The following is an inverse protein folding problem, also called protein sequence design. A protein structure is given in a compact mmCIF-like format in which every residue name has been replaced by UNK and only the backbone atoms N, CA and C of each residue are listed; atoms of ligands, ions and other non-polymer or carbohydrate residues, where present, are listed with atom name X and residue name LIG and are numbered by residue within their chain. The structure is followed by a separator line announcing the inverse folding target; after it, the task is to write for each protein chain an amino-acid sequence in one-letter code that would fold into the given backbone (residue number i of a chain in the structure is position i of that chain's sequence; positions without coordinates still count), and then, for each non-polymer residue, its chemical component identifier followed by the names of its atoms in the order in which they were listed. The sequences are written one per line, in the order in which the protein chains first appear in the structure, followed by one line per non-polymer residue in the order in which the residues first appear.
data_IF_123535075592
#
_entry.id   IF_123535075592
#
_cell.length_a   1.000
_cell.length_b   1.000
_cell.length_c   1.000
_cell.angle_alpha   90.00
_cell.angle_beta   90.00
_cell.angle_gamma   90.00
#
_symmetry.space_group_name_H-M   'P 1'
#
loop_
_entity.id
_entity.type
_entity.pdbx_description
1 polymer ?
#
# COMPACT_ATOMS: atom_id res chain seq x y z
N UNK A 1 -0.06 29.64 -31.14
CA UNK A 1 -1.07 28.70 -30.21
C UNK A 1 0.40 27.95 -29.32
N UNK A 2 0.49 28.45 -28.35
CA UNK A 2 1.87 27.96 -26.97
C UNK A 2 0.94 26.92 -26.31
N UNK A 3 1.83 25.81 -26.98
CA UNK A 3 1.41 24.56 -25.60
C UNK A 3 2.14 24.86 -24.32
N UNK A 4 1.41 24.41 -23.38
CA UNK A 4 1.84 24.40 -22.11
C UNK A 4 2.70 23.30 -21.82
N UNK A 5 3.33 23.18 -20.87
CA UNK A 5 4.37 21.99 -20.49
C UNK A 5 3.55 21.36 -19.64
N UNK A 6 3.51 19.86 -20.07
CA UNK A 6 2.14 18.99 -18.74
C UNK A 6 2.97 18.79 -17.83
N UNK A 7 3.43 19.28 -16.70
CA UNK A 7 4.02 19.26 -15.21
C UNK A 7 3.71 17.62 -14.71
N UNK A 8 4.42 16.82 -15.13
CA UNK A 8 4.69 15.66 -14.37
C UNK A 8 4.99 15.84 -12.89
N UNK A 9 4.54 16.07 -11.93
CA UNK A 9 4.76 15.80 -10.54
C UNK A 9 5.86 14.45 -10.54
N UNK A 10 6.93 14.32 -10.22
CA UNK A 10 7.21 12.90 -9.29
C UNK A 10 6.70 12.56 -8.29
N UNK A 11 5.68 11.22 -8.80
CA UNK A 11 5.67 10.23 -7.78
C UNK A 11 6.56 9.24 -7.57
N UNK A 12 7.10 10.04 -6.78
CA UNK A 12 8.48 8.80 -5.75
C UNK A 12 7.82 7.83 -5.37
N UNK A 13 7.12 6.62 -6.26
CA UNK A 13 6.24 5.82 -5.68
C UNK A 13 7.97 4.63 -6.29
N UNK A 14 8.34 4.49 -4.78
CA UNK A 14 9.49 3.22 -5.11
C UNK A 14 8.25 1.87 -5.23
N UNK A 15 8.31 1.17 -6.25
CA UNK A 15 7.31 -0.11 -6.55
C UNK A 15 7.89 -1.32 -6.47
N UNK A 16 8.89 -1.66 -5.08
CA UNK A 16 9.59 -2.68 -4.99
C UNK A 16 8.87 -4.06 -4.27
N UNK A 17 8.62 -4.85 -4.78
CA UNK A 17 7.73 -6.21 -4.20
C UNK A 17 8.59 -6.42 -2.78
N UNK A 18 7.77 -6.31 -1.99
CA UNK A 18 8.55 -6.23 -0.47
C UNK A 18 7.81 -7.19 0.30
N UNK A 19 8.12 -8.93 0.45
CA UNK A 19 7.47 -9.39 1.15
C UNK A 19 8.34 -9.03 2.63
N UNK A 20 8.16 -8.06 3.24
CA UNK A 20 8.58 -7.83 4.72
C UNK A 20 7.57 -8.20 5.51
N UNK A 21 8.57 -9.09 6.46
CA UNK A 21 7.87 -10.00 7.74
C UNK A 21 7.50 -8.15 8.60
N UNK A 22 6.64 -8.18 8.94
CA UNK A 22 5.77 -7.07 9.20
C UNK A 22 6.23 -7.17 10.79
N UNK A 23 7.62 -6.01 10.75
CA UNK A 23 8.03 -5.50 11.90
C UNK A 23 6.92 -4.66 12.76
N UNK A 24 6.52 -5.34 14.10
CA UNK A 24 5.45 -5.22 14.88
C UNK A 24 5.70 -3.48 15.53
N UNK A 25 5.34 -2.68 15.18
CA UNK A 25 5.20 -1.59 15.14
C UNK A 25 4.44 -0.91 15.41
N UNK A 26 4.40 -0.54 16.94
CA UNK A 26 3.66 -0.03 17.69
C UNK A 26 2.55 0.85 17.20
N UNK A 27 1.42 0.83 17.53
CA UNK A 27 0.17 1.70 17.08
C UNK A 27 0.60 3.40 18.36
N UNK A 28 0.83 4.16 17.20
CA UNK A 28 0.72 5.61 18.02
C UNK A 28 -0.64 5.38 18.88
N UNK A 29 -0.49 5.99 19.92
CA UNK A 29 -1.03 6.21 21.26
C UNK A 29 -2.71 6.41 20.58
N UNK A 30 -3.66 6.47 20.92
CA UNK A 30 -5.08 7.21 20.83
C UNK A 30 -4.98 8.41 21.59
N UNK A 31 -5.33 9.01 20.61
CA UNK A 31 -4.92 10.71 20.68
C UNK A 31 -5.80 11.34 21.25
N UNK A 32 -6.00 12.20 22.22
CA UNK A 32 -6.77 12.98 22.48
C UNK A 32 -7.47 13.92 21.42
N UNK A 33 -9.60 13.95 21.45
CA UNK A 33 -10.12 14.18 20.87
C UNK A 33 -9.80 15.62 20.68
N UNK A 34 -8.93 16.41 21.55
CA UNK A 34 -8.46 17.71 21.53
C UNK A 34 -7.68 18.00 20.03
N UNK A 35 -8.94 19.28 19.47
CA UNK A 35 -9.10 19.84 18.74
C UNK A 35 -8.28 21.12 18.14
N UNK A 36 -7.57 21.59 17.74
CA UNK A 36 -6.58 21.27 16.89
C UNK A 36 -5.29 19.98 16.93
N UNK A 37 -5.37 19.46 15.87
CA UNK A 37 -4.06 18.60 15.72
C UNK A 37 -3.07 18.73 15.63
N UNK A 38 -1.89 18.65 15.38
CA UNK A 38 -0.74 19.07 15.34
C UNK A 38 -0.08 18.03 14.50
N UNK A 39 0.45 18.74 12.92
CA UNK A 39 0.97 18.04 11.90
C UNK A 39 2.25 17.18 12.64
N UNK A 40 2.54 15.61 12.23
CA UNK A 40 3.53 15.04 12.52
C UNK A 40 5.24 16.24 12.66
N UNK A 41 5.42 16.22 14.21
CA UNK A 41 6.72 16.23 14.46
C UNK A 41 7.82 15.29 13.46
N UNK A 42 9.00 16.27 13.44
CA UNK A 42 10.14 15.46 12.47
C UNK A 42 10.19 13.97 13.21
N UNK A 43 10.75 14.10 14.53
CA UNK A 43 10.56 12.92 14.93
C UNK A 43 9.69 11.59 14.80
N UNK A 44 8.12 12.24 14.78
CA UNK A 44 6.82 11.19 14.74
C UNK A 44 6.89 10.99 12.72
N UNK A 45 7.49 11.91 12.39
CA UNK A 45 7.60 11.19 10.62
C UNK A 45 8.83 9.85 10.68
N UNK A 46 10.16 10.52 11.21
CA UNK A 46 11.00 9.31 11.02
C UNK A 46 10.31 7.86 11.87
N UNK A 47 9.61 8.08 13.00
CA UNK A 47 8.96 7.00 13.84
C UNK A 47 8.11 5.97 12.71
N UNK A 48 6.57 7.05 12.33
CA UNK A 48 5.99 6.05 11.67
C UNK A 48 6.06 6.14 10.26
N UNK A 49 6.49 6.98 9.42
CA UNK A 49 6.21 7.51 8.00
C UNK A 49 6.76 5.85 7.62
N UNK A 50 8.74 5.93 7.56
CA UNK A 50 8.86 4.53 7.12
C UNK A 50 8.57 3.23 7.05
N UNK A 51 7.92 2.60 8.46
CA UNK A 51 6.86 1.51 8.75
C UNK A 51 5.91 1.30 7.85
N UNK A 52 5.44 2.45 7.49
CA UNK A 52 3.93 2.64 6.77
C UNK A 52 4.29 2.26 4.64
N UNK A 53 5.73 2.90 4.39
CA UNK A 53 5.84 3.10 3.14
C UNK A 53 6.33 1.41 3.00
N UNK A 54 7.12 0.47 4.15
CA UNK A 54 7.44 -0.75 3.94
C UNK A 54 5.98 -1.56 3.29
N UNK A 55 4.91 -1.15 4.15
CA UNK A 55 3.72 -1.88 3.68
C UNK A 55 2.79 -1.35 2.59
N UNK A 56 3.33 -0.42 1.38
CA UNK A 56 2.91 0.32 0.52
C UNK A 56 1.93 1.42 1.20
N UNK A 57 1.99 1.95 2.24
CA UNK A 57 1.57 3.45 2.10
C UNK A 57 2.43 4.38 1.56
N UNK A 58 2.46 5.38 0.98
CA UNK A 58 3.13 6.64 0.90
C UNK A 58 2.04 7.93 1.17
N UNK A 59 3.10 9.31 0.95
CA UNK A 59 3.00 10.58 1.37
C UNK A 59 2.93 11.08 -0.07
N UNK A 60 1.66 11.67 -0.71
CA UNK A 60 1.50 12.03 -2.11
C UNK A 60 1.12 13.58 -1.71
N UNK A 61 1.18 14.36 -3.01
CA UNK A 61 0.95 15.38 -2.65
C UNK A 61 -0.48 15.69 -3.63
N UNK A 62 -0.81 16.20 -3.04
CA UNK A 62 -2.74 16.90 -3.54
C UNK A 62 -2.80 18.56 -4.11
N UNK A 63 -2.50 18.56 -5.69
CA UNK A 63 -2.26 19.81 -6.01
C UNK A 63 -4.05 19.79 -5.97
N UNK A 64 -5.29 19.52 -6.27
CA UNK A 64 -6.03 20.05 -5.23
C UNK A 64 -6.49 20.87 -4.22
N UNK A 65 -5.79 20.19 -3.32
CA UNK A 65 -5.70 20.09 -1.12
C UNK A 65 -4.58 21.26 -1.09
N UNK A 66 -3.57 21.26 -2.28
CA UNK A 66 -2.12 21.78 -1.80
C UNK A 66 -1.26 21.38 -0.45
N UNK A 67 -1.88 20.32 -0.19
CA UNK A 67 -1.24 19.58 0.90
C UNK A 67 -1.24 18.28 0.77
N UNK A 68 0.14 17.46 1.72
CA UNK A 68 0.21 16.00 1.69
C UNK A 68 -0.63 15.52 2.71
N UNK A 69 -1.16 14.26 1.81
CA UNK A 69 -2.17 13.11 2.00
C UNK A 69 -1.40 11.91 2.33
N UNK A 70 -1.66 10.66 3.00
CA UNK A 70 -1.31 9.80 2.95
C UNK A 70 -2.16 8.16 2.46
N UNK A 71 -1.35 7.81 1.68
CA UNK A 71 -2.46 7.22 0.35
C UNK A 71 -1.63 5.92 0.57
N UNK A 72 -2.37 4.58 -0.06
CA UNK A 72 -2.61 3.12 -0.39
C UNK A 72 -3.44 2.76 -1.33
N UNK A 73 -2.70 1.67 -2.27
CA UNK A 73 -3.46 1.05 -2.85
C UNK A 73 -3.19 -0.66 -2.57
N UNK A 74 -4.92 -1.35 -2.28
CA UNK A 74 -5.04 -2.56 -1.72
C UNK A 74 -5.44 -3.56 -2.45
N UNK A 75 -4.45 -4.37 -3.34
CA UNK A 75 -5.27 -5.46 -4.26
C UNK A 75 -6.43 -6.28 -3.78
N UNK A 76 -7.78 -6.48 -4.24
CA UNK A 76 -8.66 -6.95 -3.76
C UNK A 76 -9.25 -7.94 -4.99
N UNK A 77 -9.50 -9.15 -4.31
CA UNK A 77 -10.01 -9.98 -5.16
C UNK A 77 -10.98 -10.15 -6.37
N UNK A 78 -11.98 -8.98 -5.95
CA UNK A 78 -13.37 -8.68 -6.43
C UNK A 78 -14.20 -7.56 -5.64
N UNK A 79 -15.42 -7.24 -6.65
CA UNK A 79 -16.21 -6.00 -6.22
C UNK A 79 -17.22 -6.52 -4.64
N UNK A 80 -17.65 -7.66 -4.23
CA UNK A 80 -18.08 -8.16 -3.09
C UNK A 80 -16.93 -7.98 -2.23
N UNK A 81 -15.99 -8.70 -2.19
CA UNK A 81 -14.83 -8.00 -1.19
C UNK A 81 -13.95 -6.39 -0.81
N UNK A 82 -14.20 -5.69 -1.66
CA UNK A 82 -14.11 -4.33 -1.99
C UNK A 82 -15.00 -3.79 -0.83
N UNK A 83 -16.51 -4.12 -1.01
CA UNK A 83 -17.43 -3.62 -0.44
C UNK A 83 -17.59 -4.01 0.77
N UNK A 84 -16.69 -5.36 1.66
CA UNK A 84 -16.79 -5.46 2.76
C UNK A 84 -15.47 -4.55 3.12
N UNK A 85 -14.64 -4.39 2.81
CA UNK A 85 -13.69 -4.04 2.87
C UNK A 85 -13.60 -2.86 3.35
N UNK A 86 -14.57 -1.82 2.37
CA UNK A 86 -15.21 -0.48 2.60
C UNK A 86 -15.55 -0.69 3.77
N UNK A 87 -16.74 -1.47 4.17
CA UNK A 87 -17.33 -1.12 5.72
C UNK A 87 -16.27 -1.20 7.11
N UNK A 88 -15.46 -2.08 6.55
CA UNK A 88 -14.82 -2.05 7.86
C UNK A 88 -14.14 -0.95 8.02
N UNK A 89 -13.44 -0.39 6.89
CA UNK A 89 -12.94 0.71 6.83
C UNK A 89 -13.91 2.04 7.48
N UNK A 90 -15.38 2.31 7.35
CA UNK A 90 -16.11 3.05 7.51
C UNK A 90 -16.57 2.84 9.14
N UNK A 91 -16.15 1.74 9.61
CA UNK A 91 -16.16 1.20 11.51
C UNK A 91 -15.08 1.73 11.83
N UNK A 92 -13.89 1.40 11.38
CA UNK A 92 -12.37 2.29 11.80
C UNK A 92 -12.49 3.80 12.21
N UNK A 93 -13.20 4.52 10.32
CA UNK A 93 -13.19 5.59 10.41
C UNK A 93 -14.39 6.23 11.86
N UNK A 94 -15.30 5.59 11.91
CA UNK A 94 -16.34 5.83 12.88
C UNK A 94 -15.72 5.82 14.66
N UNK A 95 -14.80 4.33 14.59
CA UNK A 95 -14.46 4.41 16.01
C UNK A 95 -12.76 5.69 16.52
N UNK A 96 -12.20 6.13 15.06
CA UNK A 96 -11.21 6.77 15.64
C UNK A 96 -11.88 7.98 15.07
N UNK A 97 -12.92 8.36 15.06
CA UNK A 97 -13.36 9.63 14.74
C UNK A 97 -12.27 10.45 13.48
N UNK A 98 -12.18 9.49 12.30
CA UNK A 98 -11.32 10.02 11.78
C UNK A 98 -11.67 9.98 10.41
N UNK A 99 -11.81 10.46 9.22
CA UNK A 99 -11.99 10.28 7.94
C UNK A 99 -11.34 10.42 6.94
N UNK A 100 -11.74 9.26 5.99
CA UNK A 100 -10.24 9.44 4.85
C UNK A 100 -11.00 10.12 3.64
N UNK A 101 -10.22 11.27 3.23
CA UNK A 101 -10.02 12.05 2.24
C UNK A 101 -10.69 11.33 0.79
N UNK A 102 -10.19 10.57 0.37
CA UNK A 102 -10.81 9.31 -0.94
C UNK A 102 -10.66 8.02 -0.40
N UNK A 103 -11.88 7.07 -0.92
CA UNK A 103 -12.23 5.60 -0.96
C UNK A 103 -12.37 5.65 -2.08
N UNK A 104 -11.69 4.66 -3.03
CA UNK A 104 -12.39 4.34 -4.55
C UNK A 104 -12.32 3.09 -4.90
N UNK A 105 -12.95 2.14 -5.60
CA UNK A 105 -12.50 0.80 -6.35
C UNK A 105 -12.52 0.90 -7.68
N UNK A 106 -11.33 0.35 -8.15
CA UNK A 106 -10.78 0.39 -9.66
C UNK A 106 -10.20 -0.47 -9.95
N UNK A 107 -10.57 -1.40 -11.00
CA UNK A 107 -8.94 -2.09 -11.34
C UNK A 107 -8.86 -3.70 -10.39
N UNK A 108 -9.64 -3.82 -10.02
CA UNK A 108 -9.57 -4.51 -8.77
C UNK A 108 -8.47 -4.53 -7.28
N UNK A 109 -8.48 -2.69 -7.43
CA UNK A 109 -7.62 -2.49 -6.70
C UNK A 109 -8.20 -1.68 -5.83
N UNK A 110 -8.66 -1.44 -4.27
CA UNK A 110 -9.16 -0.23 -3.59
C UNK A 110 -8.00 1.00 -3.10
N UNK A 111 -8.06 1.90 -3.62
CA UNK A 111 -7.58 3.38 -3.36
C UNK A 111 -7.71 3.66 -1.53
N UNK A 112 -7.02 4.21 -1.20
CA UNK A 112 -7.24 5.15 -0.15
C UNK A 112 -6.61 6.54 0.55
N UNK A 113 -7.09 7.53 0.36
CA UNK A 113 -5.73 8.84 1.01
C UNK A 113 -6.75 9.44 1.86
N UNK A 114 -5.67 9.87 3.24
CA UNK A 114 -6.18 10.08 4.53
C UNK A 114 -5.17 11.48 4.79
N UNK A 115 -6.06 12.17 5.16
CA UNK A 115 -4.99 13.80 5.75
C UNK A 115 -6.26 14.44 6.41
N UNK A 116 -5.69 14.84 7.75
CA UNK A 116 -6.47 16.39 8.80
C UNK A 116 -6.29 17.52 7.82
N UNK A 117 -7.76 17.98 7.68
CA UNK A 117 -8.29 19.03 6.83
C UNK A 117 -8.28 20.09 7.64
N UNK A 118 -7.83 19.82 9.46
CA UNK A 118 -7.37 21.60 9.71
C UNK A 118 -6.31 21.11 11.20
N UNK A 119 -5.48 20.98 10.58
CA UNK A 119 -4.09 20.38 11.50
C UNK A 119 -3.54 21.69 11.92
N UNK A 120 -2.80 21.93 12.81
CA UNK A 120 -1.86 23.16 12.89
C UNK A 120 -0.61 22.96 12.86
N UNK A 121 -0.30 23.36 11.68
CA UNK A 121 1.09 23.68 10.91
C UNK A 121 2.08 23.88 12.12
N UNK A 122 3.34 23.54 11.77
CA UNK A 122 4.31 24.22 12.70
C UNK A 122 4.31 25.64 12.31
N UNK A 123 4.69 26.52 13.51
CA UNK A 123 4.74 27.81 13.60
C UNK A 123 6.07 28.39 12.53
N UNK A 124 5.64 28.62 11.07
CA UNK A 124 6.61 29.56 10.05
C UNK A 124 6.89 31.11 10.52
N UNK A 125 8.06 30.92 11.02
CA UNK A 125 9.11 32.55 11.72
C UNK A 125 8.63 33.73 10.20
N UNK A 126 7.62 34.37 10.75
CA UNK A 126 7.35 35.52 9.68
C UNK A 126 8.88 36.35 9.90
N UNK A 127 9.05 37.39 9.04
CA UNK A 127 10.03 38.48 9.36
C UNK A 127 10.10 39.49 10.45
N UNK A 128 8.79 39.77 10.71
CA UNK A 128 8.52 41.27 11.66
C UNK A 128 7.48 40.84 12.93
N UNK A 129 7.21 38.84 13.34
CA UNK A 129 6.21 39.23 14.10
C UNK A 129 6.01 37.41 14.82
N UNK A 130 5.12 37.79 16.15
CA UNK A 130 5.35 36.38 16.89
C UNK A 130 4.48 35.35 15.78
N UNK A 131 5.57 33.92 15.92
CA UNK A 131 5.08 32.98 14.87
C UNK A 131 4.01 32.20 15.40
N UNK A 132 2.79 32.21 14.83
CA UNK A 132 1.42 31.72 14.98
C UNK A 132 1.22 30.56 14.15
N UNK A 133 0.33 29.61 14.66
CA UNK A 133 0.42 28.41 14.29
C UNK A 133 -0.99 28.76 13.44
N UNK A 134 -0.94 27.99 12.15
CA UNK A 134 -2.27 28.16 11.35
C UNK A 134 -3.01 26.28 11.02
N UNK A 135 -3.84 26.72 10.59
CA UNK A 135 -4.99 25.77 10.74
C UNK A 135 -4.54 25.62 8.97
N UNK A 136 -4.42 24.40 8.79
CA UNK A 136 -4.02 24.00 7.20
C UNK A 136 -3.81 22.36 7.15
N UNK A 137 -4.65 21.57 6.01
CA UNK A 137 -4.81 20.53 5.93
C UNK A 137 -3.62 19.89 5.70
N UNK A 138 -2.40 18.58 6.38
CA UNK A 138 -1.23 17.96 6.62
C UNK A 138 -1.82 16.81 7.76
N UNK A 139 -1.11 15.99 7.60
CA UNK A 139 -0.28 14.89 8.27
C UNK A 139 -0.42 14.91 9.31
N UNK A 140 -1.06 14.44 10.43
CA UNK A 140 -1.19 13.96 11.80
C UNK A 140 -0.93 12.54 12.22
N UNK A 141 -0.87 12.47 13.56
CA UNK A 141 -0.98 11.25 13.95
C UNK A 141 -2.07 10.51 13.97
N UNK A 142 -3.34 10.87 13.78
CA UNK A 142 -4.27 10.44 13.70
C UNK A 142 -4.47 9.42 12.07
N UNK A 143 -4.19 10.58 11.28
CA UNK A 143 -3.67 10.08 9.83
C UNK A 143 -3.23 8.62 9.80
N UNK A 144 -2.01 9.15 10.55
CA UNK A 144 -0.82 7.53 11.02
C UNK A 144 -1.50 6.16 11.54
N UNK A 145 -1.98 6.67 12.30
CA UNK A 145 -3.01 5.64 13.48
C UNK A 145 -4.13 5.30 12.73
N UNK A 146 -4.87 5.61 11.70
CA UNK A 146 -5.99 5.41 10.76
C UNK A 146 -5.09 4.74 9.46
N UNK A 147 -4.31 4.88 9.17
CA UNK A 147 -3.58 4.15 7.94
C UNK A 147 -3.19 2.66 8.20
N UNK A 148 -2.55 2.79 9.77
CA UNK A 148 -2.08 1.25 10.19
C UNK A 148 -3.18 0.48 10.56
N UNK A 149 -4.13 0.93 10.92
CA UNK A 149 -5.25 0.09 11.41
C UNK A 149 -5.91 -0.60 10.21
N UNK A 150 -6.14 0.36 9.18
CA UNK A 150 -6.68 -0.06 7.66
C UNK A 150 -5.83 -0.85 7.34
N UNK A 151 -4.11 -1.12 7.22
CA UNK A 151 -3.32 -1.89 6.92
C UNK A 151 -3.48 -3.43 8.01
N UNK A 152 -3.42 -3.37 9.23
CA UNK A 152 -3.60 -4.15 9.92
C UNK A 152 -4.91 -5.03 9.69
N UNK A 153 -6.36 -4.47 9.92
CA UNK A 153 -7.40 -4.91 8.71
C UNK A 153 -7.24 -5.69 7.60
N UNK A 154 -6.61 -5.08 6.56
CA UNK A 154 -6.47 -5.51 5.16
C UNK A 154 -5.23 -6.97 5.28
N UNK A 155 -4.56 -7.20 6.01
CA UNK A 155 -3.68 -8.56 6.31
C UNK A 155 -4.16 -9.47 6.73
N UNK A 156 -5.04 -8.87 7.74
CA UNK A 156 -6.16 -10.23 8.95
C UNK A 156 -6.85 -10.58 8.03
N UNK A 157 -7.75 -10.48 7.06
CA UNK A 157 -9.19 -10.52 6.92
C UNK A 157 -8.98 -10.29 5.14
N UNK A 158 -8.16 -9.40 4.41
CA UNK A 158 -8.44 -9.76 3.14
C UNK A 158 -7.28 -9.82 1.83
N UNK A 159 -6.21 -9.77 2.77
CA UNK A 159 -4.73 -9.87 1.68
C UNK A 159 -4.80 -11.56 1.28
N UNK A 160 -4.72 -11.59 0.39
CA UNK A 160 -5.15 -13.02 -0.23
C UNK A 160 -3.77 -14.11 0.63
N UNK A 161 -4.09 -15.23 0.89
CA UNK A 161 -3.25 -15.85 1.31
C UNK A 161 -2.53 -16.59 0.60
N UNK A 162 -1.25 -16.59 0.33
CA UNK A 162 -0.59 -17.59 -0.74
C UNK A 162 -1.46 -18.59 -1.01
N UNK A 163 -1.42 -19.25 -2.01
CA UNK A 163 -2.12 -20.37 -2.34
C UNK A 163 -1.24 -21.35 -2.01
N UNK A 164 -1.27 -22.23 -1.49
CA UNK A 164 -0.34 -23.21 -0.84
C UNK A 164 0.46 -23.95 -2.41
N UNK A 165 1.64 -24.26 -2.77
CA UNK A 165 1.95 -24.76 -3.56
C UNK A 165 0.77 -26.03 -3.81
N UNK A 166 0.04 -26.00 -4.87
CA UNK A 166 -0.58 -27.34 -5.40
C UNK A 166 0.68 -28.72 -5.35
N UNK A 167 0.52 -29.22 -4.19
CA UNK A 167 1.05 -30.47 -4.40
C UNK A 167 1.44 -31.45 -5.54
N UNK A 168 2.19 -30.87 -6.40
CA UNK A 168 2.63 -31.44 -7.80
C UNK A 168 1.40 -33.03 -8.01
N UNK A 169 0.74 -33.52 -8.45
CA UNK A 169 0.31 -34.61 -8.58
C UNK A 169 1.98 -35.61 -8.93
N UNK A 170 1.82 -36.19 -7.76
CA UNK A 170 3.17 -37.49 -7.85
C UNK A 170 3.26 -37.94 -8.94
N UNK A 171 4.55 -37.18 -9.68
CA UNK A 171 4.49 -37.40 -11.38
C UNK A 171 4.52 -38.76 -11.14
N UNK A 172 3.98 -39.95 -11.68
CA UNK A 172 4.01 -41.11 -11.50
C UNK A 172 5.66 -41.83 -12.38
N UNK A 173 6.53 -42.11 -11.13
CA UNK A 173 7.56 -42.67 -11.70
C UNK A 173 7.92 -43.09 -13.31
N UNK A 174 8.77 -41.84 -14.44
CA UNK A 174 8.28 -42.04 -15.31
C UNK A 174 9.69 -43.12 -15.34
N UNK A 175 8.96 -44.50 -16.09
CA UNK A 175 10.22 -45.48 -15.96
C UNK A 175 11.40 -44.76 -17.52
N UNK A 176 12.11 -44.61 -16.80
CA UNK A 176 13.43 -44.00 -17.72
C UNK A 176 14.00 -45.26 -18.22
N UNK A 177 13.34 -46.06 -18.73
CA UNK A 177 13.63 -47.01 -19.67
C UNK A 177 13.90 -46.28 -21.00
N UNK A 178 14.79 -46.13 -21.87
CA UNK A 178 14.85 -45.19 -22.45
C UNK A 178 14.35 -45.45 -23.92
N UNK A 179 13.22 -46.18 -23.81
CA UNK A 179 12.21 -46.56 -25.04
C UNK A 179 11.33 -45.65 -25.11
N UNK A 180 11.20 -44.38 -24.75
CA UNK A 180 10.58 -43.22 -24.67
C UNK A 180 11.36 -42.13 -25.76
N UNK A 181 12.51 -41.96 -25.35
CA UNK A 181 13.09 -40.77 -25.99
C UNK A 181 13.64 -41.65 -27.84
N UNK A 182 13.67 -43.08 -27.73
CA UNK A 182 13.80 -43.69 -28.94
C UNK A 182 12.59 -43.96 -30.37
N UNK A 183 11.79 -44.18 -29.18
CA UNK A 183 10.83 -44.01 -30.50
C UNK A 183 10.11 -42.44 -30.60
N UNK A 184 10.53 -40.99 -30.21
CA UNK A 184 10.14 -40.23 -30.79
C UNK A 184 10.92 -40.01 -31.59
N UNK A 185 12.77 -40.28 -31.74
CA UNK A 185 13.63 -39.85 -32.26
C UNK A 185 13.41 -41.06 -33.66
N UNK A 186 13.20 -42.32 -33.62
CA UNK A 186 12.33 -43.19 -34.77
C UNK A 186 11.48 -42.52 -35.89
N UNK A 187 10.28 -41.93 -35.13
CA UNK A 187 9.48 -41.34 -35.45
C UNK A 187 9.73 -39.64 -36.37
N UNK A 188 10.69 -38.89 -36.18
CA UNK A 188 11.24 -38.27 -36.39
C UNK A 188 12.44 -38.61 -37.93
N UNK A 189 11.99 -39.69 -37.92
CA UNK A 189 13.59 -40.27 -38.79
C UNK A 189 15.53 -40.06 -38.35
N UNK A 190 14.83 -40.33 -37.70
CA UNK A 190 16.14 -40.12 -37.05
C UNK A 190 17.18 -41.13 -36.72
N UNK A 191 17.96 -41.74 -37.66
CA UNK A 191 19.00 -42.75 -37.23
C UNK A 191 20.26 -42.48 -36.54
N UNK A 192 20.39 -43.53 -35.63
CA UNK A 192 21.72 -43.33 -34.86
C UNK A 192 23.03 -44.22 -35.35
N UNK A 193 23.75 -44.38 -36.11
CA UNK A 193 24.56 -45.37 -36.29
C UNK A 193 25.20 -45.66 -34.86
N UNK A 194 25.00 -46.76 -34.36
CA UNK A 194 26.10 -47.37 -33.20
C UNK A 194 27.03 -47.30 -33.77
N UNK A 195 27.76 -46.95 -33.53
CA UNK A 195 29.84 -46.80 -33.58
C UNK A 195 29.78 -47.60 -32.12
N UNK A 196 30.33 -49.10 -32.72
CA UNK A 196 31.05 -50.07 -31.86
C UNK A 196 32.50 -49.47 -30.83
#
# INVERSE_FOLDING_TARGET
MLRTPSSRTPILCFRRSLHTSQGNVDLPPSLPTTTPTHWLSEDELQQYIPPLMRVGWCLRWSTKLKSCELSSEFPIAGYKTAMRFMNDISTIADEENHHPERVGFASKRLSISVQTHSALSPPVSLPEGAAVPYKYPGITLRDVRFAMLVQRQYVEKYQPKPRKPREAPEVPEVLTDGSFAKGILERAGITYAIVD
#
